data_IF_869908991993
#
_entry.id   IF_869908991993
#
_cell.length_a   1.000
_cell.length_b   1.000
_cell.length_c   1.000
_cell.angle_alpha   90.00
_cell.angle_beta   90.00
_cell.angle_gamma   90.00
#
_symmetry.space_group_name_H-M   'P 1'
#
loop_
_entity.id
_entity.type
_entity.pdbx_description
1 polymer ?
#
# COMPACT_ATOMS: atom_id res chain seq x y z
N UNK A 1 30.00 24.22 -62.43
CA UNK A 1 30.16 23.51 -61.19
C UNK A 1 29.66 21.98 -61.39
N UNK A 2 30.58 21.20 -60.58
CA UNK A 2 29.96 20.00 -61.33
C UNK A 2 28.99 19.33 -60.21
N UNK A 3 27.85 19.40 -60.73
CA UNK A 3 26.28 18.96 -60.16
C UNK A 3 26.37 17.57 -60.07
N UNK A 4 27.14 16.58 -60.08
CA UNK A 4 27.40 15.03 -60.01
C UNK A 4 28.25 15.56 -58.24
N UNK A 5 28.90 16.04 -57.97
CA UNK A 5 29.87 16.27 -56.51
C UNK A 5 28.51 17.25 -55.22
N UNK A 6 27.71 17.35 -55.93
CA UNK A 6 26.76 18.50 -55.24
C UNK A 6 25.46 16.99 -55.08
N UNK A 7 24.75 16.10 -55.83
CA UNK A 7 24.04 15.36 -55.81
C UNK A 7 24.77 14.12 -54.58
N UNK A 8 26.06 13.83 -55.05
CA UNK A 8 26.79 12.31 -54.25
C UNK A 8 26.95 13.29 -52.52
N UNK A 9 27.42 14.41 -52.48
CA UNK A 9 27.41 15.20 -51.18
C UNK A 9 25.93 15.31 -50.41
N UNK A 10 24.95 15.95 -51.26
CA UNK A 10 23.28 15.75 -50.68
C UNK A 10 22.97 14.29 -50.72
N UNK A 11 23.44 13.32 -50.78
CA UNK A 11 22.33 12.07 -51.02
C UNK A 11 23.51 11.61 -49.37
N UNK A 12 24.78 11.78 -49.50
CA UNK A 12 25.56 11.37 -48.11
C UNK A 12 24.99 11.79 -46.93
N UNK A 13 24.79 13.22 -46.88
CA UNK A 13 24.05 14.00 -45.79
C UNK A 13 22.60 13.63 -45.53
N UNK A 14 22.31 13.24 -46.56
CA UNK A 14 20.67 12.58 -46.42
C UNK A 14 20.79 11.21 -45.52
N UNK A 15 21.85 10.30 -45.85
CA UNK A 15 22.00 9.37 -45.20
C UNK A 15 22.66 9.56 -43.68
N UNK A 16 23.46 10.64 -43.60
CA UNK A 16 24.10 10.90 -42.45
C UNK A 16 23.03 11.28 -41.46
N UNK A 17 21.79 12.13 -42.10
CA UNK A 17 20.94 12.88 -41.21
C UNK A 17 19.83 11.40 -40.74
N UNK A 18 19.63 10.28 -41.41
CA UNK A 18 18.79 9.36 -41.32
C UNK A 18 19.47 8.62 -40.52
N UNK A 19 20.84 8.14 -40.15
CA UNK A 19 21.48 7.70 -39.61
C UNK A 19 21.57 7.91 -37.96
N UNK A 20 21.75 9.12 -38.04
CA UNK A 20 21.84 9.95 -36.74
C UNK A 20 20.12 10.46 -36.25
N UNK A 21 19.48 9.95 -36.77
CA UNK A 21 18.09 10.28 -36.65
C UNK A 21 17.81 8.48 -35.73
N UNK A 22 18.23 7.72 -36.20
CA UNK A 22 18.04 6.28 -35.75
C UNK A 22 18.86 6.06 -34.33
N UNK A 23 20.19 6.96 -34.63
CA UNK A 23 21.14 6.55 -33.35
C UNK A 23 19.93 7.33 -32.16
N UNK A 24 19.56 8.71 -32.56
CA UNK A 24 18.97 9.23 -31.47
C UNK A 24 17.70 8.53 -30.67
N UNK A 25 17.04 8.11 -31.16
CA UNK A 25 15.87 7.16 -31.43
C UNK A 25 16.26 6.12 -30.31
N UNK A 26 17.41 5.22 -30.57
CA UNK A 26 17.81 4.29 -30.18
C UNK A 26 18.15 5.06 -28.31
N UNK A 27 19.22 5.30 -28.27
CA UNK A 27 19.05 6.05 -27.33
C UNK A 27 17.86 6.55 -26.48
N UNK A 28 16.97 7.71 -27.14
CA UNK A 28 16.10 8.24 -26.40
C UNK A 28 15.14 6.76 -25.82
N UNK A 29 14.96 5.68 -27.06
CA UNK A 29 13.96 4.23 -25.96
C UNK A 29 14.69 3.76 -24.93
N UNK A 30 16.51 3.16 -25.51
CA UNK A 30 17.26 3.10 -24.22
C UNK A 30 16.81 3.99 -22.90
N UNK A 31 17.17 5.16 -23.00
CA UNK A 31 16.69 5.96 -22.01
C UNK A 31 15.12 5.93 -21.32
N UNK A 32 14.05 5.56 -21.65
CA UNK A 32 13.12 5.05 -21.53
C UNK A 32 12.68 4.20 -21.23
N UNK A 33 13.06 3.04 -21.92
CA UNK A 33 13.18 1.67 -20.73
C UNK A 33 14.29 1.72 -19.63
N UNK A 34 15.13 2.23 -19.37
CA UNK A 34 15.81 2.37 -18.00
C UNK A 34 14.59 2.85 -17.38
N UNK A 35 14.11 3.89 -17.44
CA UNK A 35 13.15 4.84 -16.87
C UNK A 35 12.15 3.88 -16.31
N UNK A 36 11.24 2.75 -17.48
CA UNK A 36 10.56 2.18 -17.15
C UNK A 36 10.37 1.26 -16.49
N UNK A 37 11.61 0.65 -16.20
CA UNK A 37 12.18 -0.19 -15.20
C UNK A 37 12.65 -0.04 -13.94
N UNK A 38 13.21 0.93 -13.61
CA UNK A 38 13.12 2.08 -12.39
C UNK A 38 11.68 1.44 -11.62
N UNK A 39 10.83 2.53 -12.09
CA UNK A 39 9.42 2.54 -12.13
C UNK A 39 8.60 1.13 -11.49
N UNK A 40 9.19 -0.23 -12.40
CA UNK A 40 8.45 -0.99 -12.07
C UNK A 40 9.50 -1.35 -10.82
N UNK A 41 10.38 -1.60 -10.56
CA UNK A 41 11.27 -1.70 -9.66
C UNK A 41 10.85 -1.12 -8.29
N UNK A 42 9.71 -0.06 -8.35
CA UNK A 42 9.73 0.89 -7.35
C UNK A 42 8.31 0.62 -6.73
N UNK A 43 7.40 0.19 -7.72
CA UNK A 43 6.31 -0.32 -7.62
C UNK A 43 6.21 -1.84 -6.65
N UNK A 44 7.06 -2.68 -7.72
CA UNK A 44 7.03 -4.01 -6.89
C UNK A 44 7.80 -4.07 -5.27
N UNK A 45 8.49 -3.04 -5.21
CA UNK A 45 9.07 -2.78 -3.45
C UNK A 45 8.00 -1.99 -2.77
N UNK A 46 7.11 -1.20 -3.63
CA UNK A 46 5.45 -0.63 -2.35
C UNK A 46 4.78 -1.71 -2.32
N UNK A 47 4.76 -2.88 -3.70
CA UNK A 47 4.21 -3.96 -3.19
C UNK A 47 4.65 -4.79 -2.26
N UNK A 48 5.53 -5.25 -2.18
CA UNK A 48 6.11 -6.21 -1.11
C UNK A 48 6.13 -5.52 -0.22
N UNK A 49 5.76 -4.03 0.56
CA UNK A 49 5.80 -3.53 1.85
C UNK A 49 4.69 -3.62 2.02
N UNK A 50 3.39 -3.47 1.08
CA UNK A 50 2.19 -3.45 1.54
C UNK A 50 1.23 -4.37 1.90
N UNK A 51 2.07 -6.01 1.08
CA UNK A 51 2.19 -7.24 1.54
C UNK A 51 2.35 -7.45 3.12
N UNK A 52 3.77 -7.03 3.38
CA UNK A 52 4.37 -7.23 4.50
C UNK A 52 3.01 -6.45 5.53
N UNK A 53 2.79 -5.71 5.78
CA UNK A 53 1.85 -4.44 6.12
C UNK A 53 0.48 -5.42 6.64
N UNK A 54 0.17 -5.53 5.36
CA UNK A 54 -1.68 -6.67 5.38
C UNK A 54 -1.13 -7.77 6.34
N UNK A 55 0.22 -8.80 5.78
CA UNK A 55 0.14 -9.51 6.55
C UNK A 55 0.42 -9.49 8.69
N UNK A 56 1.55 -8.47 8.76
CA UNK A 56 1.58 -8.33 9.84
C UNK A 56 0.07 -7.70 10.85
N UNK A 57 -1.16 -6.90 10.05
CA UNK A 57 -2.00 -6.75 10.48
C UNK A 57 -2.69 -7.77 10.49
N UNK A 58 -2.77 -8.67 9.75
CA UNK A 58 -3.65 -9.49 10.13
C UNK A 58 -2.97 -10.98 11.08
N UNK A 59 -2.18 -10.94 11.30
CA UNK A 59 -1.27 -11.39 12.34
C UNK A 59 -1.68 -10.78 13.74
N UNK A 60 -1.42 -9.35 13.73
CA UNK A 60 -1.76 -8.80 15.20
C UNK A 60 -2.86 -9.08 15.53
N UNK A 61 -4.24 -9.37 14.80
CA UNK A 61 -5.64 -9.20 15.05
C UNK A 61 -6.12 -11.00 15.53
N UNK A 62 -4.96 -11.75 14.94
CA UNK A 62 -5.35 -12.85 14.47
C UNK A 62 -4.99 -13.39 16.41
N UNK A 63 -3.39 -13.15 16.31
CA UNK A 63 -2.84 -13.17 17.76
C UNK A 63 -3.53 -12.55 19.16
N UNK A 64 -3.89 -11.28 18.86
CA UNK A 64 -4.68 -10.58 20.18
C UNK A 64 -5.91 -11.14 20.49
N UNK A 65 -6.62 -11.76 19.61
CA UNK A 65 -7.93 -12.23 19.67
C UNK A 65 -8.01 -14.12 20.76
N UNK A 66 -6.76 -14.71 20.15
CA UNK A 66 -6.72 -15.82 20.95
C UNK A 66 -6.02 -15.72 21.86
N UNK A 67 -5.12 -14.39 22.08
CA UNK A 67 -4.92 -14.37 23.36
C UNK A 67 -5.37 -13.55 24.36
N UNK A 68 -6.44 -12.93 24.22
CA UNK A 68 -7.64 -12.78 24.85
C UNK A 68 -8.76 -13.81 25.18
N UNK A 69 -8.54 -14.62 23.77
CA UNK A 69 -9.55 -15.99 24.53
C UNK A 69 -8.78 -16.81 25.83
N UNK A 70 -7.74 -17.05 25.63
CA UNK A 70 -6.65 -18.34 26.41
C UNK A 70 -7.19 -17.21 27.87
N UNK A 71 -6.66 -16.13 27.87
CA UNK A 71 -6.77 -15.38 29.14
C UNK A 71 -8.51 -15.53 30.19
N UNK A 72 -9.47 -15.99 29.15
CA UNK A 72 -10.84 -15.96 29.65
C UNK A 72 -11.57 -14.86 29.42
N UNK A 73 -11.07 -13.80 28.06
CA UNK A 73 -11.49 -12.33 28.20
C UNK A 73 -12.40 -12.37 27.01
N UNK A 74 -14.08 -12.83 27.11
CA UNK A 74 -14.99 -12.69 26.08
C UNK A 74 -16.15 -11.75 26.01
N UNK A 75 -15.37 -10.52 26.78
CA UNK A 75 -16.33 -9.48 26.21
C UNK A 75 -15.46 -8.89 24.76
N UNK A 76 -16.51 -8.97 23.40
CA UNK A 76 -16.50 -8.44 22.56
C UNK A 76 -15.73 -6.82 22.51
N UNK A 77 -16.36 -6.19 23.41
CA UNK A 77 -15.59 -4.45 23.25
C UNK A 77 -14.16 -4.74 23.86
N UNK A 78 -13.53 -5.80 25.00
CA UNK A 78 -12.30 -5.58 25.36
C UNK A 78 -11.22 -6.52 24.56
N UNK A 79 -11.91 -7.41 23.71
CA UNK A 79 -10.87 -7.63 22.55
C UNK A 79 -10.62 -6.17 21.31
N UNK A 80 -11.67 -5.98 21.47
CA UNK A 80 -12.12 -4.89 20.17
C UNK A 80 -10.54 -3.22 20.32
N UNK A 81 -11.42 -3.21 22.06
CA UNK A 81 -10.05 -2.35 22.36
C UNK A 81 -8.68 -2.60 22.07
N UNK A 82 -8.36 -3.93 22.70
CA UNK A 82 -6.69 -4.54 22.60
C UNK A 82 -5.90 -4.48 21.11
N UNK A 83 -7.03 -5.10 20.17
CA UNK A 83 -6.81 -4.56 18.50
C UNK A 83 -6.99 -3.60 17.97
N UNK A 84 -7.74 -2.81 18.85
CA UNK A 84 -7.31 -1.37 18.61
C UNK A 84 -6.13 -0.60 18.92
N UNK A 85 -5.41 -1.12 20.10
CA UNK A 85 -3.90 -0.63 20.73
C UNK A 85 -3.32 -0.84 20.19
N UNK A 86 -2.75 -2.36 19.97
CA UNK A 86 -2.17 -3.05 19.19
C UNK A 86 -1.88 -2.79 17.69
N UNK A 87 -2.60 -2.17 17.09
CA UNK A 87 -2.86 -1.83 15.24
C UNK A 87 -2.41 -0.57 15.34
N UNK A 88 -2.75 0.68 16.55
CA UNK A 88 -2.19 2.20 16.93
C UNK A 88 -0.73 1.76 16.93
N UNK A 89 -0.52 0.86 17.62
CA UNK A 89 1.08 0.67 18.27
C UNK A 89 1.89 0.24 16.68
N UNK A 90 1.58 -0.26 16.49
CA UNK A 90 2.18 -1.22 14.83
C UNK A 90 2.38 -0.06 13.74
N UNK A 91 1.14 0.66 13.29
CA UNK A 91 1.26 1.36 12.77
C UNK A 91 1.91 3.20 13.19
N UNK A 92 1.94 3.22 13.97
CA UNK A 92 3.23 4.35 14.36
C UNK A 92 4.17 4.33 14.56
N UNK A 93 5.38 2.51 14.94
CA UNK A 93 6.21 2.20 14.96
C UNK A 93 6.58 2.29 13.15
N UNK A 94 5.91 1.47 12.68
CA UNK A 94 6.32 1.50 11.24
C UNK A 94 6.19 3.44 10.30
N UNK A 95 5.71 3.94 11.42
CA UNK A 95 5.46 5.43 10.29
C UNK A 95 6.98 6.16 11.13
N UNK A 96 7.60 5.39 11.90
CA UNK A 96 8.52 6.45 12.89
C UNK A 96 10.29 5.57 12.11
N UNK A 97 9.48 4.26 12.30
CA UNK A 97 10.94 3.62 12.01
C UNK A 97 10.94 3.45 10.03
N UNK A 98 10.06 3.53 9.71
CA UNK A 98 10.38 3.69 8.03
C UNK A 98 10.13 4.98 7.63
N UNK A 99 10.72 6.11 7.34
CA UNK A 99 10.51 7.37 6.40
C UNK A 99 9.54 7.48 5.62
N UNK A 100 9.25 6.28 4.75
CA UNK A 100 8.85 6.68 3.59
C UNK A 100 7.38 5.57 3.65
N UNK A 101 6.73 5.46 5.18
CA UNK A 101 5.64 4.95 5.19
C UNK A 101 4.95 5.93 6.23
N UNK A 102 3.57 6.40 6.08
CA UNK A 102 2.55 7.18 6.52
C UNK A 102 1.28 6.08 6.59
N UNK A 103 0.91 5.95 7.92
CA UNK A 103 -0.44 5.33 8.20
C UNK A 103 -1.46 6.63 8.14
N UNK A 104 -2.81 6.35 8.16
CA UNK A 104 -3.81 7.26 8.33
C UNK A 104 -5.19 7.01 8.24
N UNK A 105 -6.27 7.89 8.77
CA UNK A 105 -7.31 7.61 8.44
C UNK A 105 -7.36 8.49 7.06
N UNK A 106 -8.32 7.89 6.36
CA UNK A 106 -9.06 8.83 5.13
C UNK A 106 -10.60 8.75 4.66
N UNK A 107 -10.94 9.94 5.08
CA UNK A 107 -12.14 10.42 5.11
C UNK A 107 -12.53 10.85 3.31
N UNK A 108 -13.40 10.06 2.70
CA UNK A 108 -14.17 9.96 1.35
C UNK A 108 -14.73 11.33 1.53
N UNK A 109 -15.86 11.23 2.46
CA UNK A 109 -15.95 12.28 2.50
C UNK A 109 -15.96 14.24 2.06
N UNK A 110 -14.65 14.15 3.01
CA UNK A 110 -13.77 15.48 2.96
C UNK A 110 -12.60 15.76 1.95
N UNK A 111 -12.32 14.04 1.78
CA UNK A 111 -11.04 13.53 1.06
C UNK A 111 -9.77 14.13 1.58
N UNK A 112 -9.46 14.34 3.20
CA UNK A 112 -9.19 14.20 3.67
C UNK A 112 -8.18 13.25 4.70
N UNK A 113 -6.57 13.30 5.08
CA UNK A 113 -5.75 12.59 5.58
C UNK A 113 -6.14 13.16 6.99
N UNK A 114 -6.49 12.29 8.45
CA UNK A 114 -6.67 12.12 9.49
C UNK A 114 -5.37 11.38 9.88
N UNK A 115 -5.08 12.02 11.11
CA UNK A 115 -4.02 11.26 12.52
C UNK A 115 -4.76 10.47 12.40
N UNK A 116 -4.25 8.89 12.80
CA UNK A 116 -4.61 7.48 13.19
C UNK A 116 -4.66 7.68 14.61
N UNK A 117 -6.11 7.60 15.08
CA UNK A 117 -5.85 8.01 16.98
C UNK A 117 -6.64 6.47 17.41
N UNK A 118 -6.53 5.68 18.41
CA UNK A 118 -7.13 4.39 19.15
C UNK A 118 -9.06 4.57 19.07
N UNK A 119 -9.70 5.84 19.46
CA UNK A 119 -10.63 5.37 18.85
C UNK A 119 -11.33 5.64 17.69
N UNK A 120 -11.27 6.00 16.63
CA UNK A 120 -11.16 5.93 15.44
C UNK A 120 -10.84 4.49 14.85
N UNK A 121 -9.41 3.92 15.04
CA UNK A 121 -9.52 2.72 14.87
C UNK A 121 -10.52 1.71 15.74
N UNK A 122 -10.87 1.91 16.50
CA UNK A 122 -11.72 1.01 17.79
C UNK A 122 -13.15 1.13 16.77
N UNK A 123 -13.57 2.13 16.71
CA UNK A 123 -14.77 2.66 15.55
C UNK A 123 -14.93 1.56 14.52
N UNK A 124 -13.51 1.24 13.62
CA UNK A 124 -13.92 0.84 12.51
C UNK A 124 -13.60 -0.86 12.88
N UNK A 125 -13.52 -1.56 13.97
CA UNK A 125 -13.57 -2.58 14.50
C UNK A 125 -14.44 -2.94 14.88
N UNK A 126 -15.40 -4.59 14.19
CA UNK A 126 -16.35 -4.86 14.94
C UNK A 126 -15.58 -6.01 15.45
N UNK A 127 -16.48 -6.50 16.49
CA UNK A 127 -15.77 -8.15 17.02
C UNK A 127 -16.52 -8.69 17.40
N UNK A 128 -17.59 -9.75 16.54
CA UNK A 128 -18.93 -10.59 16.74
C UNK A 128 -18.40 -11.65 17.29
N UNK A 129 -18.82 -11.97 18.46
CA UNK A 129 -18.59 -13.96 19.47
C UNK A 129 -19.95 -14.59 18.95
N UNK A 130 -19.62 -15.53 18.69
CA UNK A 130 -20.48 -16.83 18.72
C UNK A 130 -20.58 -17.79 19.67
N UNK A 131 -20.93 -17.93 20.51
CA UNK A 131 -20.94 -18.97 21.25
C UNK A 131 -21.76 -20.17 20.55
N UNK A 132 -20.86 -21.03 20.99
CA UNK A 132 -21.33 -22.72 20.19
C UNK A 132 -20.38 -23.19 21.19
N UNK A 133 -19.77 -24.55 20.14
CA UNK A 133 -18.98 -25.18 20.78
C UNK A 133 -17.37 -24.56 20.88
N UNK A 134 -17.40 -24.09 19.78
CA UNK A 134 -16.11 -23.63 19.48
C UNK A 134 -16.73 -22.13 19.26
N UNK A 135 -15.37 -21.35 19.82
CA UNK A 135 -15.83 -19.74 19.93
C UNK A 135 -15.74 -19.59 18.60
N UNK A 136 -16.47 -18.95 17.48
CA UNK A 136 -16.49 -18.21 16.23
C UNK A 136 -16.35 -16.79 16.83
N UNK A 137 -14.81 -16.11 16.17
CA UNK A 137 -14.51 -14.29 16.16
C UNK A 137 -15.18 -14.34 14.92
N UNK A 138 -15.89 -13.45 14.39
CA UNK A 138 -15.53 -12.13 13.32
C UNK A 138 -15.17 -11.07 14.00
N UNK A 139 -13.93 -10.83 13.37
CA UNK A 139 -13.83 -9.22 13.25
C UNK A 139 -13.44 -8.71 11.94
N UNK A 140 -13.91 -7.56 11.90
CA UNK A 140 -14.14 -6.89 10.61
C UNK A 140 -13.59 -5.33 10.97
N UNK A 141 -12.93 -4.71 9.93
CA UNK A 141 -12.36 -3.27 9.77
C UNK A 141 -13.04 -2.92 8.82
N UNK A 142 -14.56 -2.27 8.86
CA UNK A 142 -15.38 -1.47 8.44
C UNK A 142 -14.82 -0.07 8.45
N UNK A 143 -15.36 0.68 6.96
CA UNK A 143 -15.10 1.91 6.86
C UNK A 143 -15.83 2.82 7.69
N UNK A 144 -16.03 2.38 8.65
CA UNK A 144 -16.78 2.74 9.78
C UNK A 144 -18.56 2.97 9.71
N UNK A 145 -19.12 3.40 10.86
CA UNK A 145 -20.68 3.34 10.68
C UNK A 145 -21.14 3.73 9.20
N UNK A 146 -20.37 5.22 8.72
CA UNK A 146 -21.06 5.71 7.35
C UNK A 146 -20.16 5.53 6.33
N UNK A 147 -19.48 4.39 6.40
CA UNK A 147 -18.45 3.75 5.45
C UNK A 147 -17.93 4.69 4.55
N UNK A 148 -17.79 5.95 5.38
CA UNK A 148 -16.41 6.99 4.75
C UNK A 148 -15.35 6.86 5.00
N UNK A 149 -14.93 6.14 6.51
CA UNK A 149 -13.57 6.74 6.97
C UNK A 149 -12.89 5.02 6.74
N UNK A 150 -11.66 5.04 6.28
CA UNK A 150 -10.84 3.70 6.11
C UNK A 150 -9.64 3.98 6.22
N UNK A 151 -9.14 3.09 7.30
CA UNK A 151 -7.25 2.40 7.87
C UNK A 151 -7.05 2.31 6.45
N UNK A 152 -5.53 3.32 6.16
CA UNK A 152 -5.10 3.22 4.74
C UNK A 152 -3.41 3.75 5.59
N UNK A 153 -2.64 3.06 4.11
CA UNK A 153 -0.98 3.47 4.51
C UNK A 153 -0.54 3.97 2.86
N UNK A 154 0.54 5.26 2.75
CA UNK A 154 1.23 5.54 1.57
C UNK A 154 2.40 5.07 2.03
N UNK A 155 2.82 4.50 1.06
CA UNK A 155 4.05 4.80 0.72
C UNK A 155 4.88 5.32 -0.22
N UNK A 156 6.04 6.17 0.04
CA UNK A 156 6.53 7.08 -1.12
C UNK A 156 8.02 6.67 -1.36
N UNK A 157 8.59 6.53 -2.40
CA UNK A 157 9.78 6.02 -2.97
C UNK A 157 10.32 7.01 -3.94
N UNK A 158 10.46 7.98 -3.29
CA UNK A 158 11.19 9.04 -4.16
C UNK A 158 10.14 10.22 -5.23
N UNK A 159 9.58 9.48 -6.47
CA UNK A 159 8.83 9.86 -7.33
C UNK A 159 7.41 9.00 -7.45
N UNK A 160 7.89 8.22 -7.02
CA UNK A 160 6.74 7.01 -6.82
C UNK A 160 5.68 7.09 -5.16
N UNK A 161 4.53 7.59 -5.58
CA UNK A 161 3.36 7.15 -4.00
C UNK A 161 2.42 6.11 -4.39
N UNK A 162 2.64 4.81 -3.63
CA UNK A 162 1.86 4.31 -3.74
C UNK A 162 0.65 4.23 -2.54
N UNK A 163 -0.23 4.35 -2.51
CA UNK A 163 -2.07 4.40 -1.82
C UNK A 163 -2.37 3.78 -1.81
N UNK A 164 -2.64 2.66 -0.47
CA UNK A 164 -3.89 1.77 -0.36
C UNK A 164 -4.34 1.60 0.54
N UNK A 165 -5.32 1.18 0.47
CA UNK A 165 -6.71 0.94 1.61
C UNK A 165 -6.04 -0.39 2.39
N UNK A 166 -5.87 -0.46 3.87
CA UNK A 166 -5.64 -1.41 4.57
C UNK A 166 -6.88 -2.53 4.87
N UNK A 167 -6.97 -3.65 4.46
CA UNK A 167 -8.80 -4.85 4.04
C UNK A 167 -8.17 -5.56 4.83
N UNK A 168 -9.67 -5.70 5.77
CA UNK A 168 -9.51 -6.51 7.04
C UNK A 168 -10.72 -7.25 6.94
N UNK A 169 -11.44 -8.50 6.33
CA UNK A 169 -12.67 -9.40 6.97
C UNK A 169 -11.82 -10.36 7.76
N UNK A 170 -11.76 -10.39 8.72
CA UNK A 170 -11.31 -11.94 9.48
C UNK A 170 -11.95 -13.00 10.17
N UNK A 171 -12.46 -14.17 10.16
CA UNK A 171 -13.29 -14.95 10.69
C UNK A 171 -11.79 -16.11 11.89
N UNK A 172 -11.75 -15.99 12.43
CA UNK A 172 -11.58 -16.65 13.42
C UNK A 172 -11.78 -17.70 14.21
N UNK A 173 -11.33 -18.82 14.46
CA UNK A 173 -12.05 -20.03 14.81
C UNK A 173 -11.21 -20.18 15.67
N UNK A 174 -11.79 -20.19 17.45
CA UNK A 174 -10.97 -21.07 18.35
C UNK A 174 -11.52 -21.84 19.02
N UNK A 175 -10.69 -23.33 19.23
CA UNK A 175 -11.20 -24.20 19.87
C UNK A 175 -10.71 -24.37 21.71
#
# INVERSE_FOLDING_TARGET
>A
MNEKGIFSLALLLAFCTIYFSIIQQSLNNEALLQKAVIQTIKAEKADFIRSEIEINVEKIIIETVKDSLILGNKDPFIIKMQIAENLLYYFNEISNTKDNISCFIYDKTAKEKRKINQKEISDLISVNLNEGYDFLVEVTMHAGLLKNLEPSCEINFDDVAAFFKIKTDYTIWVN
#
